data_IF_742229457912
#
_entry.id   IF_742229457912
#
_cell.length_a   1.000
_cell.length_b   1.000
_cell.length_c   1.000
_cell.angle_alpha   90.00
_cell.angle_beta   90.00
_cell.angle_gamma   90.00
#
_symmetry.space_group_name_H-M   'P 1'
#
loop_
_entity.id
_entity.type
_entity.pdbx_description
1 polymer ?
#
# COMPACT_ATOMS: atom_id res chain seq x y z
N UNK A 1 -9.94 16.53 0.86
CA UNK A 1 -9.40 16.55 -0.11
C UNK A 1 -10.43 15.84 -1.34
N UNK A 2 -11.28 16.38 -1.55
CA UNK A 2 -11.76 16.13 -3.31
C UNK A 2 -12.98 14.91 -2.83
N UNK A 3 -12.94 13.95 -1.95
CA UNK A 3 -13.68 13.05 -1.14
C UNK A 3 -15.25 13.27 -1.27
N UNK A 4 -15.78 13.45 -2.22
CA UNK A 4 -17.61 13.34 -2.60
C UNK A 4 -18.03 12.27 -1.89
N UNK A 5 -17.57 11.41 -2.09
CA UNK A 5 -18.36 10.17 -2.16
C UNK A 5 -18.63 9.66 -1.28
N UNK A 6 -18.65 10.21 0.47
CA UNK A 6 -18.71 10.25 1.47
C UNK A 6 -19.58 11.22 1.63
N UNK A 7 -19.87 12.41 1.58
CA UNK A 7 -20.89 12.95 1.95
C UNK A 7 -21.86 13.10 0.83
N UNK A 8 -22.25 12.62 -0.39
CA UNK A 8 -23.04 12.63 -1.31
C UNK A 8 -23.63 11.37 -0.89
N UNK A 9 -25.22 11.41 -0.92
CA UNK A 9 -26.01 10.10 -1.05
C UNK A 9 -26.16 9.47 -2.08
N UNK A 10 -25.48 8.05 -1.75
CA UNK A 10 -25.41 7.08 -3.04
C UNK A 10 -26.57 7.08 -4.27
N UNK A 11 -27.60 8.05 -4.03
CA UNK A 11 -29.16 8.10 -4.71
C UNK A 11 -28.60 9.26 -5.33
N UNK A 12 -27.80 10.21 -4.97
CA UNK A 12 -27.44 11.59 -5.59
C UNK A 12 -26.34 11.65 -6.47
N UNK A 13 -25.41 10.33 -6.64
CA UNK A 13 -24.52 10.52 -7.53
C UNK A 13 -25.22 9.95 -9.03
N UNK A 14 -24.14 10.88 -9.92
CA UNK A 14 -24.94 10.61 -11.35
C UNK A 14 -24.96 9.06 -11.87
N UNK A 15 -25.41 8.64 -12.75
CA UNK A 15 -25.13 7.21 -13.09
C UNK A 15 -23.85 7.45 -14.06
N UNK A 16 -23.45 8.50 -14.63
CA UNK A 16 -22.35 8.10 -15.71
C UNK A 16 -20.96 8.53 -14.82
N UNK A 17 -21.22 9.04 -13.42
CA UNK A 17 -20.05 8.98 -12.63
C UNK A 17 -19.17 7.54 -12.02
N UNK A 18 -17.88 7.10 -12.77
CA UNK A 18 -17.91 5.90 -12.13
C UNK A 18 -17.08 5.82 -10.23
N UNK A 19 -17.01 6.91 -9.53
CA UNK A 19 -16.80 7.29 -8.58
C UNK A 19 -17.77 8.30 -8.06
N UNK A 20 -18.10 8.44 -6.54
CA UNK A 20 -19.05 9.94 -5.91
C UNK A 20 -17.52 10.66 -5.41
N UNK A 21 -16.55 10.26 -5.82
CA UNK A 21 -15.29 11.65 -4.87
C UNK A 21 -14.72 12.43 -6.92
N UNK A 22 -14.72 13.73 -6.69
CA UNK A 22 -13.95 14.60 -7.48
C UNK A 22 -12.68 14.74 -6.75
N UNK A 23 -11.34 14.84 -7.69
CA UNK A 23 -10.23 15.12 -7.18
C UNK A 23 -10.34 16.53 -6.95
N UNK A 24 -9.12 17.41 -6.49
CA UNK A 24 -9.13 18.57 -6.22
C UNK A 24 -8.94 19.23 -7.67
N UNK A 25 -9.82 20.14 -7.72
CA UNK A 25 -9.68 21.53 -8.79
C UNK A 25 -9.89 20.52 -10.08
N UNK A 26 -10.82 19.71 -10.02
CA UNK A 26 -11.37 19.17 -10.89
C UNK A 26 -13.15 19.38 -11.42
N UNK A 27 -14.07 18.54 -12.04
CA UNK A 27 -14.96 18.67 -11.89
C UNK A 27 -15.69 17.55 -12.01
N UNK A 28 -15.42 16.15 -12.35
CA UNK A 28 -16.01 15.32 -12.70
C UNK A 28 -14.49 14.37 -12.17
N UNK A 29 -15.50 13.47 -11.40
CA UNK A 29 -14.55 12.13 -10.56
C UNK A 29 -13.60 11.60 -11.69
N UNK A 30 -13.58 11.45 -13.09
CA UNK A 30 -12.64 10.48 -13.97
C UNK A 30 -11.37 11.63 -14.69
N UNK A 31 -11.55 12.57 -14.07
CA UNK A 31 -10.78 13.79 -14.85
C UNK A 31 -9.42 12.89 -13.99
N UNK A 32 -8.38 13.13 -14.86
CA UNK A 32 -7.36 13.12 -14.88
C UNK A 32 -6.31 14.22 -13.05
N UNK A 33 -5.71 14.15 -12.15
CA UNK A 33 -5.17 14.78 -11.40
C UNK A 33 -4.64 16.13 -12.11
N UNK A 34 -4.44 17.33 -11.89
CA UNK A 34 -3.93 18.01 -12.16
C UNK A 34 -2.51 17.80 -12.12
N UNK A 35 -1.30 17.88 -13.07
CA UNK A 35 -0.06 17.84 -13.13
C UNK A 35 1.13 18.50 -13.21
N UNK A 36 1.48 19.79 -12.39
CA UNK A 36 2.81 20.12 -12.25
C UNK A 36 3.55 18.82 -11.53
N UNK A 37 4.77 18.49 -12.02
CA UNK A 37 5.35 17.51 -10.89
C UNK A 37 5.76 17.81 -9.88
N UNK A 38 4.62 19.20 -9.28
CA UNK A 38 5.08 19.56 -7.97
C UNK A 38 4.46 19.53 -7.32
N UNK A 39 2.98 19.15 -7.83
CA UNK A 39 1.72 18.81 -6.76
C UNK A 39 2.09 17.25 -6.56
N UNK A 40 1.94 16.22 -7.89
CA UNK A 40 2.43 14.66 -7.69
C UNK A 40 3.01 14.71 -6.33
N UNK A 41 4.18 15.46 -5.89
CA UNK A 41 5.14 15.36 -4.43
C UNK A 41 4.66 14.71 -3.59
N UNK A 42 3.19 15.57 -3.29
CA UNK A 42 2.66 16.09 -2.33
C UNK A 42 1.86 14.54 -1.60
N UNK A 43 0.87 14.18 -2.78
CA UNK A 43 0.07 13.18 -2.76
C UNK A 43 0.53 11.50 -3.50
N UNK A 44 1.29 11.38 -4.78
CA UNK A 44 2.18 10.51 -4.92
C UNK A 44 3.49 10.27 -5.03
N UNK A 45 4.24 9.19 -4.65
CA UNK A 45 5.20 9.04 -4.43
C UNK A 45 5.65 7.71 -4.99
N UNK A 46 6.58 8.13 -6.40
CA UNK A 46 7.40 7.03 -7.16
C UNK A 46 8.85 6.44 -6.61
N UNK A 47 8.48 5.86 -5.91
CA UNK A 47 9.73 5.45 -5.36
C UNK A 47 10.67 4.72 -7.02
N UNK A 48 11.96 4.39 -6.83
CA UNK A 48 13.14 3.77 -7.63
C UNK A 48 12.20 2.23 -7.97
N UNK A 49 11.65 2.05 -8.86
CA UNK A 49 11.70 0.69 -9.88
C UNK A 49 13.13 -0.12 -9.79
N UNK A 50 13.91 0.23 -10.19
CA UNK A 50 15.09 -1.11 -10.00
C UNK A 50 15.78 -1.23 -9.01
N UNK A 51 15.92 -0.21 -7.63
CA UNK A 51 15.75 -0.57 -6.58
C UNK A 51 14.89 -2.10 -6.16
N UNK A 52 13.47 -1.12 -6.07
CA UNK A 52 12.21 -2.13 -5.68
C UNK A 52 12.05 -3.70 -6.17
N UNK A 53 12.59 -3.49 -7.45
CA UNK A 53 13.30 -4.51 -8.40
C UNK A 53 13.99 -6.20 -7.65
N UNK A 54 15.12 -4.82 -7.62
CA UNK A 54 16.07 -5.61 -6.75
C UNK A 54 15.57 -6.04 -5.43
N UNK A 55 14.92 -5.48 -4.75
CA UNK A 55 14.81 -5.91 -3.23
C UNK A 55 13.27 -7.27 -3.53
N UNK A 56 12.66 -6.85 -4.56
CA UNK A 56 11.58 -8.51 -4.99
C UNK A 56 11.98 -9.60 -5.24
N UNK A 57 13.24 -9.40 -6.34
CA UNK A 57 13.74 -10.72 -6.50
C UNK A 57 14.27 -11.18 -5.27
N UNK A 58 15.29 -10.72 -4.72
CA UNK A 58 16.30 -11.34 -3.59
C UNK A 58 14.78 -12.10 -2.61
N UNK A 59 13.82 -11.42 -2.24
CA UNK A 59 12.69 -11.57 -1.36
C UNK A 59 11.68 -12.35 -1.95
N UNK A 60 11.21 -12.92 -3.25
CA UNK A 60 9.86 -13.17 -3.40
C UNK A 60 9.69 -14.60 -3.28
N UNK A 61 10.89 -15.41 -3.11
CA UNK A 61 10.60 -16.91 -2.85
C UNK A 61 10.88 -17.06 -1.35
N UNK A 62 10.92 -16.51 -0.31
CA UNK A 62 10.90 -16.01 0.86
C UNK A 62 9.95 -17.04 1.77
N UNK A 63 9.88 -18.25 2.29
CA UNK A 63 8.65 -19.11 2.73
C UNK A 63 7.98 -17.97 4.23
N UNK A 64 7.00 -17.75 3.98
CA UNK A 64 6.46 -16.99 4.82
C UNK A 64 5.74 -17.76 5.80
N UNK A 65 5.20 -17.64 7.26
CA UNK A 65 4.71 -18.39 7.99
C UNK A 65 3.05 -18.01 7.97
N UNK A 66 2.70 -19.34 7.48
CA UNK A 66 1.57 -19.73 7.70
C UNK A 66 0.54 -20.81 8.23
N UNK A 67 0.18 -19.86 9.63
CA UNK A 67 -0.48 -20.90 10.68
C UNK A 67 -1.82 -20.96 10.30
N UNK A 68 -2.25 -22.30 11.61
CA UNK A 68 -3.94 -22.34 11.45
C UNK A 68 -4.15 -21.21 11.74
N UNK A 69 -4.25 -20.12 12.52
CA UNK A 69 -5.02 -19.00 13.24
C UNK A 69 -5.24 -18.16 11.53
N UNK A 70 -4.11 -17.79 10.74
CA UNK A 70 -4.26 -17.01 9.93
C UNK A 70 -5.04 -17.61 9.02
N UNK A 71 -4.87 -19.39 8.43
CA UNK A 71 -5.81 -19.82 7.69
C UNK A 71 -7.16 -20.13 7.90
N UNK A 72 -7.78 -20.40 9.18
CA UNK A 72 -8.58 -19.36 9.44
C UNK A 72 -9.32 -18.09 9.31
N UNK A 73 -8.91 -17.39 9.52
CA UNK A 73 -8.91 -16.19 9.63
C UNK A 73 -9.46 -15.85 7.94
N UNK A 74 -8.46 -16.05 6.88
CA UNK A 74 -8.72 -15.84 5.41
C UNK A 74 -9.79 -16.60 4.86
N UNK A 75 -10.22 -17.64 5.48
CA UNK A 75 -10.97 -18.65 5.19
C UNK A 75 -12.48 -18.45 5.33
N UNK A 76 -13.06 -17.12 6.32
CA UNK A 76 -14.09 -15.89 6.11
C UNK A 76 -14.18 -15.56 4.88
N UNK A 77 -13.01 -15.04 4.15
CA UNK A 77 -13.19 -14.58 2.56
C UNK A 77 -14.19 -15.27 1.58
N UNK A 78 -14.54 -15.64 1.95
CA UNK A 78 -15.47 -16.92 0.66
C UNK A 78 -15.09 -16.32 -0.75
N UNK A 79 -15.74 -14.63 -1.44
CA UNK A 79 -15.82 -14.28 -2.40
C UNK A 79 -14.60 -13.24 -2.82
N UNK A 80 -13.56 -14.13 -2.10
CA UNK A 80 -11.99 -13.40 -2.54
C UNK A 80 -10.88 -14.71 -2.74
N UNK A 81 -10.97 -14.99 -3.91
CA UNK A 81 -9.78 -15.96 -3.57
C UNK A 81 -8.77 -15.99 -3.87
N UNK A 82 -8.16 -14.51 -3.77
CA UNK A 82 -6.74 -13.88 -3.58
C UNK A 82 -6.51 -14.31 -2.53
N UNK A 83 -7.88 -13.58 -1.46
CA UNK A 83 -7.55 -13.66 0.01
C UNK A 83 -7.63 -15.12 0.71
N UNK A 84 -7.88 -16.30 -0.28
CA UNK A 84 -7.65 -17.67 0.30
C UNK A 84 -6.06 -18.14 0.34
N UNK A 85 -5.64 -17.21 -0.71
CA UNK A 85 -3.98 -17.52 -0.76
C UNK A 85 -2.90 -17.62 0.34
N UNK A 86 -1.97 -18.25 0.26
CA UNK A 86 -1.13 -18.06 1.33
C UNK A 86 -0.22 -17.20 1.39
N UNK A 87 0.13 -15.80 2.88
CA UNK A 87 0.96 -14.76 2.72
C UNK A 87 1.95 -14.93 1.29
N UNK A 88 1.78 -14.32 0.67
CA UNK A 88 3.38 -13.99 -0.13
C UNK A 88 3.66 -12.46 -0.81
N UNK A 89 4.86 -12.52 -0.99
CA UNK A 89 5.83 -10.98 -1.59
C UNK A 89 4.94 -10.96 -2.42
N UNK A 90 4.87 -9.64 -2.42
CA UNK A 90 3.91 -8.43 -4.00
C UNK A 90 4.71 -7.37 -4.35
N UNK A 91 4.99 -6.81 -5.53
CA UNK A 91 4.92 -5.57 -5.70
C UNK A 91 3.79 -4.62 -5.41
N UNK A 92 3.99 -3.35 -5.03
CA UNK A 92 2.10 -3.11 -5.53
C UNK A 92 2.33 -1.25 -4.71
N UNK A 93 1.18 -0.58 -4.82
CA UNK A 93 1.64 0.91 -3.97
C UNK A 93 0.65 0.14 -2.91
N UNK A 94 1.14 1.21 -2.15
CA UNK A 94 0.60 1.79 -0.38
C UNK A 94 -0.47 2.47 -0.57
N UNK A 95 -0.89 2.46 -0.01
CA UNK A 95 -1.95 4.29 0.35
C UNK A 95 -1.54 4.23 1.89
N UNK A 96 -1.19 5.30 1.60
CA UNK A 96 -0.94 5.90 3.41
C UNK A 96 -2.31 6.90 3.92
N UNK A 97 -2.81 7.03 4.61
CA UNK A 97 -3.70 7.82 5.12
C UNK A 97 -4.12 8.38 6.85
N UNK A 98 -4.30 9.27 7.38
CA UNK A 98 -4.40 9.80 8.49
C UNK A 98 -5.00 9.02 9.79
N UNK A 99 -5.85 8.56 9.31
CA UNK A 99 -6.72 7.80 9.97
C UNK A 99 -7.18 6.58 9.40
N UNK A 100 -7.03 5.64 10.74
CA UNK A 100 -7.60 4.14 10.18
C UNK A 100 -8.44 4.00 9.89
N UNK A 101 -9.02 3.12 8.70
CA UNK A 101 -10.30 2.65 7.83
C UNK A 101 -10.55 1.59 7.26
N UNK A 102 -11.58 1.25 7.52
CA UNK A 102 -11.97 -0.01 7.15
C UNK A 102 -13.33 -0.24 6.65
N UNK A 103 -13.49 -1.00 5.47
CA UNK A 103 -14.80 -1.22 5.09
C UNK A 103 -14.74 -1.46 3.45
N UNK A 104 -16.10 -2.07 2.91
CA UNK A 104 -15.65 -2.60 1.03
C UNK A 104 -16.09 -1.01 0.95
N UNK A 105 -16.86 0.02 0.93
CA UNK A 105 -16.97 1.20 0.42
C UNK A 105 -15.35 1.84 0.11
N UNK A 106 -15.05 1.92 1.29
CA UNK A 106 -13.26 2.33 1.78
C UNK A 106 -12.34 1.89 1.05
N UNK A 107 -12.70 0.12 0.85
CA UNK A 107 -11.32 -0.36 0.37
C UNK A 107 -11.45 -0.29 -1.20
N UNK A 108 -13.02 0.19 -1.52
CA UNK A 108 -13.23 0.26 -3.12
C UNK A 108 -12.56 2.02 -3.53
N UNK A 109 -12.78 2.72 -3.09
CA UNK A 109 -12.08 4.43 -2.93
C UNK A 109 -10.05 3.86 -3.16
N UNK A 110 -9.48 3.49 -1.84
CA UNK A 110 -8.71 3.05 -1.80
C UNK A 110 -8.11 2.51 -3.32
N UNK A 111 -8.57 1.30 -4.10
CA UNK A 111 -8.45 0.80 -5.54
C UNK A 111 -8.70 2.03 -6.64
N UNK A 112 -9.58 2.74 -6.27
CA UNK A 112 -10.13 3.85 -7.17
C UNK A 112 -8.48 5.30 -7.09
N UNK A 113 -8.53 5.66 -5.50
CA UNK A 113 -7.33 6.68 -5.68
C UNK A 113 -6.48 6.26 -5.71
N UNK A 114 -5.82 4.98 -5.83
CA UNK A 114 -4.29 4.60 -6.21
C UNK A 114 -4.47 4.55 -7.81
N UNK A 115 -5.57 4.11 -8.46
CA UNK A 115 -5.83 3.88 -9.91
C UNK A 115 -5.37 5.39 -10.22
N UNK A 116 -6.56 6.05 -9.95
CA UNK A 116 -6.33 7.15 -10.29
C UNK A 116 -4.96 8.20 -10.18
N UNK A 117 -4.46 8.28 -9.14
CA UNK A 117 -3.09 8.94 -8.75
C UNK A 117 -1.77 8.34 -9.59
N UNK A 118 -2.41 7.23 -10.27
CA UNK A 118 -1.06 6.48 -10.78
C UNK A 118 -1.26 6.46 -12.58
N UNK A 119 -2.45 6.75 -13.20
CA UNK A 119 -2.52 6.61 -14.04
C UNK A 119 -2.97 5.07 -14.46
N UNK A 120 -3.54 4.19 -13.73
CA UNK A 120 -3.60 2.85 -13.57
C UNK A 120 -2.38 2.12 -13.76
N UNK A 121 -1.37 2.57 -13.96
CA UNK A 121 -0.17 2.09 -13.30
C UNK A 121 0.42 1.37 -11.89
N UNK A 122 -0.44 1.74 -11.14
CA UNK A 122 -0.25 1.24 -9.83
C UNK A 122 -1.20 0.77 -9.22
N UNK A 123 -0.97 -0.66 -8.36
CA UNK A 123 -2.00 -1.49 -7.97
C UNK A 123 -2.09 -1.21 -6.60
N UNK A 124 -3.24 -0.69 -5.53
CA UNK A 124 -3.30 -1.16 -4.14
C UNK A 124 -3.08 -2.14 -4.00
N UNK A 125 -2.60 -2.30 -2.65
CA UNK A 125 -1.94 -3.85 -2.04
C UNK A 125 -2.03 -3.87 -0.63
N UNK A 126 -1.85 -2.27 -0.08
CA UNK A 126 -1.47 -2.24 1.20
C UNK A 126 -2.12 -0.96 1.90
N UNK A 127 -2.02 -0.51 2.58
CA UNK A 127 -2.79 0.47 3.49
C UNK A 127 -2.20 0.83 4.77
N UNK A 128 -1.18 1.81 4.70
CA UNK A 128 -0.78 2.03 6.30
C UNK A 128 -0.41 3.70 6.64
N UNK A 129 -0.39 4.68 7.48
CA UNK A 129 -0.83 5.73 8.20
C UNK A 129 0.43 6.72 7.85
N UNK A 130 1.80 6.07 8.04
CA UNK A 130 3.36 7.20 7.90
C UNK A 130 3.53 7.10 6.86
N UNK A 131 3.56 6.43 5.26
CA UNK A 131 4.85 7.01 4.84
C UNK A 131 4.66 7.93 3.33
N UNK A 132 3.06 8.78 3.59
CA UNK A 132 3.28 9.85 2.89
C UNK A 132 3.95 10.84 3.53
N UNK A 133 3.91 11.19 4.90
CA UNK A 133 4.97 11.65 5.94
C UNK A 133 6.02 11.64 6.05
N UNK A 134 6.45 10.38 6.01
CA UNK A 134 8.14 9.89 5.93
C UNK A 134 8.44 10.37 4.60
N UNK A 135 8.23 9.92 3.47
CA UNK A 135 8.73 10.24 2.26
C UNK A 135 8.42 11.84 1.77
N UNK A 136 7.56 12.85 2.52
CA UNK A 136 7.92 13.85 2.18
C UNK A 136 8.95 14.57 2.97
N UNK A 137 9.66 13.87 4.21
CA UNK A 137 10.72 14.66 5.00
C UNK A 137 12.00 14.06 4.35
N UNK A 138 11.33 12.93 3.44
CA UNK A 138 13.15 12.71 2.75
C UNK A 138 13.19 13.43 1.74
N UNK A 139 12.01 14.16 0.63
CA UNK A 139 11.79 14.74 -0.18
C UNK A 139 12.32 15.98 0.10
N UNK A 140 12.23 16.52 1.17
CA UNK A 140 12.49 17.80 1.44
C UNK A 140 14.10 17.77 1.66
N UNK A 141 14.58 16.70 2.47
CA UNK A 141 16.30 16.43 2.67
C UNK A 141 16.92 16.26 1.34
N UNK A 142 16.09 15.60 0.31
CA UNK A 142 16.93 15.33 -0.91
C UNK A 142 16.90 16.82 -1.85
N UNK A 143 15.82 17.40 -1.89
CA UNK A 143 16.15 19.04 -2.38
C UNK A 143 17.08 19.65 -1.55
N UNK A 144 17.56 19.76 -0.18
CA UNK A 144 18.67 20.00 0.71
C UNK A 144 19.72 19.59 0.49
N UNK A 145 20.18 18.08 -0.34
CA UNK A 145 21.42 17.65 -0.88
C UNK A 145 21.88 16.77 0.77
N UNK A 146 21.16 16.60 1.37
CA UNK A 146 21.08 15.38 2.65
C UNK A 146 20.30 14.01 2.75
N UNK A 147 19.80 13.64 1.63
CA UNK A 147 19.20 12.08 0.99
C UNK A 147 18.87 12.46 -0.24
N UNK A 148 18.66 10.79 -0.47
CA UNK A 148 18.43 10.58 -1.68
C UNK A 148 17.30 9.63 -1.85
N UNK A 149 16.12 10.15 -2.34
CA UNK A 149 14.99 9.80 -2.33
C UNK A 149 14.66 8.46 -3.27
N UNK A 150 15.47 8.10 -3.88
CA UNK A 150 16.04 7.10 -5.12
C UNK A 150 16.26 6.24 -4.30
N UNK A 151 17.23 5.97 -3.15
CA UNK A 151 17.52 4.75 -2.74
C UNK A 151 16.36 4.63 -1.61
N UNK A 152 15.58 5.25 -1.50
CA UNK A 152 14.39 4.52 -0.58
C UNK A 152 13.05 3.04 -1.11
N UNK A 153 13.56 1.85 0.12
CA UNK A 153 12.61 0.99 -0.49
C UNK A 153 11.43 1.22 1.35
N UNK A 154 10.46 0.81 1.01
CA UNK A 154 9.47 0.57 1.53
C UNK A 154 8.65 -0.98 1.68
N UNK A 155 8.64 -1.64 2.62
CA UNK A 155 8.80 -2.81 3.45
C UNK A 155 7.14 -3.05 4.28
N UNK A 156 5.96 -3.07 3.40
CA UNK A 156 4.80 -3.23 4.89
C UNK A 156 4.32 -4.72 4.82
N UNK A 157 4.46 -5.20 5.87
CA UNK A 157 3.60 -6.54 6.21
C UNK A 157 1.99 -6.16 6.56
N UNK A 158 1.12 -6.60 5.75
CA UNK A 158 -0.64 -6.71 6.17
C UNK A 158 -0.39 -7.59 7.65
N UNK A 159 -1.35 -7.01 8.97
CA UNK A 159 -1.89 -8.09 9.71
C UNK A 159 -3.20 -8.04 9.47
N UNK A 160 -4.03 -7.37 8.95
CA UNK A 160 -5.49 -7.20 8.87
C UNK A 160 -6.06 -7.17 7.35
N UNK A 161 -7.19 -7.45 6.94
CA UNK A 161 -8.06 -7.23 5.52
C UNK A 161 -8.38 -5.47 6.02
N UNK A 162 -8.37 -5.17 4.74
CA UNK A 162 -9.02 -3.56 4.86
C UNK A 162 -10.54 -3.49 4.37
N UNK A 163 -11.37 -4.52 4.47
CA UNK A 163 -12.68 -4.97 4.47
C UNK A 163 -13.08 -5.89 5.15
N UNK A 164 -14.59 -6.40 5.48
CA UNK A 164 -14.87 -7.38 5.97
C UNK A 164 -15.12 -8.57 5.48
N UNK A 165 -15.15 -9.31 5.66
CA UNK A 165 -15.92 -11.01 4.72
C UNK A 165 -17.11 -10.88 4.62
N UNK A 166 -17.38 -11.69 3.54
CA UNK A 166 -18.68 -11.74 3.63
C UNK A 166 -19.95 -12.23 4.34
N UNK A 167 -21.22 -11.34 4.64
CA UNK A 167 -22.03 -12.09 5.35
C UNK A 167 -21.62 -10.45 7.31
N UNK A 168 -20.79 -10.25 7.15
CA UNK A 168 -20.22 -9.13 8.13
C UNK A 168 -20.80 -8.07 7.61
N UNK A 169 -20.89 -7.36 8.67
CA UNK A 169 -21.11 -5.29 8.40
C UNK A 169 -19.88 -5.38 8.39
N UNK A 170 -19.25 -3.84 8.07
CA UNK A 170 -18.51 -2.82 8.14
C UNK A 170 -17.97 -2.47 9.78
N UNK A 171 -19.25 -2.47 10.38
CA UNK A 171 -19.13 -1.94 11.90
C UNK A 171 -19.12 -3.35 12.65
N UNK A 172 -19.55 -4.08 12.17
CA UNK A 172 -19.45 -5.95 13.53
C UNK A 172 -17.95 -5.92 12.77
N UNK A 173 -17.24 -6.28 11.63
CA UNK A 173 -16.05 -6.48 11.45
C UNK A 173 -14.85 -5.50 12.31
N UNK A 174 -15.23 -4.55 12.26
CA UNK A 174 -14.50 -2.99 12.77
C UNK A 174 -14.14 -3.35 14.40
N UNK A 175 -15.16 -3.61 15.00
CA UNK A 175 -15.87 -3.94 16.24
C UNK A 175 -15.24 -4.93 17.22
N UNK A 176 -14.97 -6.20 16.14
CA UNK A 176 -14.23 -7.28 16.85
C UNK A 176 -12.87 -7.13 16.30
N UNK A 177 -11.98 -6.39 15.58
CA UNK A 177 -10.40 -6.45 15.75
C UNK A 177 -10.65 -5.08 16.52
N UNK A 178 -9.46 -6.18 17.64
CA UNK A 178 -9.24 -5.32 18.99
C UNK A 178 -7.63 -5.23 18.65
N UNK A 179 -7.23 -4.44 18.59
CA UNK A 179 -5.71 -4.37 18.15
C UNK A 179 -4.70 -5.42 18.79
N UNK A 180 -5.53 -5.57 20.13
CA UNK A 180 -4.38 -6.71 20.85
C UNK A 180 -4.35 -8.13 20.32
N UNK A 181 -5.86 -8.42 19.12
CA UNK A 181 -6.50 -9.63 18.56
C UNK A 181 -6.54 -9.53 17.27
N UNK A 182 -5.70 -8.71 16.03
CA UNK A 182 -5.01 -9.05 15.23
C UNK A 182 -4.79 -10.06 14.78
N UNK A 183 -5.45 -10.94 13.91
CA UNK A 183 -5.50 -12.35 13.61
C UNK A 183 -3.78 -12.48 12.99
N UNK A 184 -3.27 -11.75 11.96
CA UNK A 184 -2.17 -11.81 11.96
C UNK A 184 -0.79 -11.11 12.45
N UNK A 185 -1.42 -10.29 13.64
CA UNK A 185 -0.09 -9.30 14.11
C UNK A 185 1.13 -9.87 14.43
N UNK A 186 1.43 -10.94 14.90
CA UNK A 186 2.52 -11.75 15.45
C UNK A 186 3.05 -11.85 13.88
N UNK A 187 2.53 -12.81 13.27
CA UNK A 187 2.92 -13.00 11.94
C UNK A 187 3.45 -11.83 11.04
N UNK A 188 2.78 -11.25 11.06
CA UNK A 188 3.06 -9.99 9.94
C UNK A 188 4.24 -9.24 10.30
N UNK A 189 4.83 -9.70 11.67
CA UNK A 189 6.06 -9.34 12.05
C UNK A 189 7.41 -10.19 11.88
N UNK A 190 7.20 -11.49 12.04
CA UNK A 190 7.66 -12.48 11.88
C UNK A 190 8.20 -12.20 10.23
N UNK A 191 6.73 -11.50 9.14
CA UNK A 191 7.44 -11.82 7.76
C UNK A 191 8.12 -10.82 7.76
N UNK A 192 7.92 -9.20 8.27
CA UNK A 192 8.94 -8.13 7.76
C UNK A 192 10.37 -8.65 8.82
N UNK A 193 10.55 -9.11 9.83
CA UNK A 193 11.71 -9.45 9.81
C UNK A 193 12.37 -10.81 8.80
N UNK A 194 11.38 -11.93 8.72
CA UNK A 194 11.72 -12.95 7.47
C UNK A 194 12.54 -11.91 6.48
N UNK A 195 11.68 -11.04 5.76
CA UNK A 195 12.10 -9.94 4.35
C UNK A 195 13.16 -8.96 4.60
N UNK A 196 12.68 -8.34 5.64
CA UNK A 196 13.60 -7.29 5.67
C UNK A 196 14.75 -7.64 6.45
N UNK A 197 15.07 -8.56 7.02
CA UNK A 197 17.08 -8.92 7.39
C UNK A 197 17.69 -9.54 6.09
N UNK A 198 16.73 -10.05 4.98
CA UNK A 198 17.43 -10.41 3.31
C UNK A 198 18.43 -9.68 2.71
N UNK A 199 17.05 -8.34 2.99
CA UNK A 199 17.57 -6.81 1.79
C UNK A 199 18.44 -6.39 2.99
N UNK A 200 18.36 -5.95 4.38
CA UNK A 200 19.68 -5.36 5.36
C UNK A 200 20.79 -5.76 5.08
N UNK A 201 21.08 -7.82 5.19
CA UNK A 201 22.26 -8.73 5.34
C UNK A 201 22.50 -7.79 3.83
N UNK A 202 22.04 -8.11 2.45
CA UNK A 202 22.39 -7.83 1.38
C UNK A 202 23.75 -6.32 1.18
N UNK A 203 22.25 -5.64 1.47
CA UNK A 203 23.39 -4.05 1.71
C UNK A 203 24.51 -3.78 2.35
N UNK A 204 24.66 -4.51 3.79
CA UNK A 204 25.60 -4.83 4.18
C UNK A 204 26.91 -5.22 4.10
N UNK A 205 26.43 -6.41 2.72
CA UNK A 205 27.48 -7.37 2.45
C UNK A 205 28.08 -6.71 1.25
N UNK A 206 27.13 -5.96 0.46
CA UNK A 206 27.75 -5.30 -0.87
C UNK A 206 28.12 -3.56 -0.82
N UNK A 207 27.99 -3.45 0.35
CA UNK A 207 28.01 -2.23 1.22
C UNK A 207 29.30 -1.13 0.38
N UNK A 208 30.06 -1.66 -0.09
CA UNK A 208 31.60 -1.54 -0.85
C UNK A 208 31.43 -1.07 -2.37
N UNK A 209 30.08 -1.24 -2.88
CA UNK A 209 29.85 -0.96 -4.11
C UNK A 209 27.92 -0.25 -3.87
N UNK A 210 27.16 -0.95 -2.98
CA UNK A 210 25.88 0.21 -2.43
C UNK A 210 26.22 1.42 -1.58
N UNK A 211 27.27 1.85 -1.50
CA UNK A 211 27.37 3.11 -0.34
C UNK A 211 27.53 3.99 -2.22
N UNK A 212 27.59 3.95 -3.12
CA UNK A 212 28.25 4.92 -4.76
C UNK A 212 27.02 4.40 -5.44
N UNK A 213 26.56 3.53 -5.63
CA UNK A 213 25.59 2.68 -6.67
C UNK A 213 24.58 2.43 -6.08
N UNK A 214 23.04 2.31 -6.43
CA UNK A 214 22.07 2.20 -5.78
C UNK A 214 21.72 0.68 -6.67
N UNK A 215 21.27 -0.36 -5.78
CA UNK A 215 21.45 -1.39 -6.00
C UNK A 215 20.25 -1.79 -7.33
N UNK A 216 20.12 -2.65 -8.38
CA UNK A 216 19.22 -3.08 -9.41
C UNK A 216 19.56 -4.34 -9.55
N UNK A 217 18.06 -4.81 -9.82
CA UNK A 217 17.50 -6.29 -10.55
C UNK A 217 18.92 -6.66 -11.59
N UNK A 218 19.75 -7.53 -11.81
CA UNK A 218 20.13 -7.52 -13.25
C UNK A 218 18.80 -7.64 -14.44
N UNK A 219 19.87 -6.87 -15.85
CA UNK A 219 19.24 -7.07 -17.04
C UNK A 219 18.86 -8.21 -17.42
N UNK A 220 17.51 -8.44 -17.45
CA UNK A 220 16.76 -9.80 -17.83
C UNK A 220 17.67 -9.74 -19.31
#
# INVERSE_FOLDING_TARGET
EGDLGHEIDAREIPADWKTGYIPMRKKKPYELPMQPAEERSDHCYQLNPALLHWAYQLTKDTPLGDTDSIRGFRARYTDSPKALQPPSILIGSNLASSTYWHGKLLNQWAHDWVGYYTEGRGRFVTSAMEDTGTLRALTNLTRAGRADIQRVLILRTASNFTLQPPGVTAAQSLSGEDIGHYSAYLPSLEAAHAVGRLVVHALVEGWKVYETTTPSAPAK
#
